data_IF_842705471472
#
_entry.id   IF_842705471472
#
_cell.length_a   1.000
_cell.length_b   1.000
_cell.length_c   1.000
_cell.angle_alpha   90.00
_cell.angle_beta   90.00
_cell.angle_gamma   90.00
#
_symmetry.space_group_name_H-M   'P 1'
#
loop_
_entity.id
_entity.type
_entity.pdbx_description
1 polymer ?
#
# COMPACT_ATOMS: atom_id res chain seq x y z
N UNK A 1 -14.66 16.43 37.30
CA UNK A 1 -14.21 18.32 37.55
C UNK A 1 -12.66 18.14 36.71
N UNK A 2 -11.70 17.20 36.21
CA UNK A 2 -10.67 17.23 35.97
C UNK A 2 -11.11 17.57 34.38
N UNK A 3 -11.49 16.91 33.86
CA UNK A 3 -12.03 17.38 32.15
C UNK A 3 -12.58 18.54 32.30
N UNK A 4 -13.38 19.46 32.96
CA UNK A 4 -13.69 20.48 32.38
C UNK A 4 -12.62 21.70 32.93
N UNK A 5 -11.60 21.30 34.13
CA UNK A 5 -10.34 22.52 34.29
C UNK A 5 -9.31 22.43 33.70
N UNK A 6 -9.48 21.28 32.47
CA UNK A 6 -8.16 21.25 31.65
C UNK A 6 -8.35 21.12 30.27
N UNK A 7 -9.80 21.31 29.58
CA UNK A 7 -10.37 21.03 28.54
C UNK A 7 -9.67 21.43 27.18
N UNK A 8 -9.02 22.41 27.69
CA UNK A 8 -8.17 23.03 26.33
C UNK A 8 -6.78 21.90 25.87
N UNK A 9 -6.14 21.84 27.07
CA UNK A 9 -5.10 20.95 27.31
C UNK A 9 -5.10 19.38 26.72
N UNK A 10 -6.69 19.20 26.70
CA UNK A 10 -6.83 17.48 26.23
C UNK A 10 -7.30 18.00 24.73
N UNK A 11 -7.82 18.94 24.28
CA UNK A 11 -8.33 19.07 23.16
C UNK A 11 -6.92 18.97 22.04
N UNK A 12 -5.76 20.25 22.47
CA UNK A 12 -4.21 20.42 21.93
C UNK A 12 -3.75 18.91 21.69
N UNK A 13 -3.52 18.22 23.16
CA UNK A 13 -3.03 16.40 22.89
C UNK A 13 -3.15 16.16 21.97
N UNK A 14 -4.59 15.76 21.88
CA UNK A 14 -6.03 15.37 20.55
C UNK A 14 -5.81 15.56 19.13
N UNK A 15 -5.59 16.77 19.43
CA UNK A 15 -5.21 17.50 17.96
C UNK A 15 -3.56 16.69 17.64
N UNK A 16 -2.71 16.89 18.37
CA UNK A 16 -1.21 16.53 18.19
C UNK A 16 -1.51 14.78 17.58
N UNK A 17 -2.15 14.09 18.56
CA UNK A 17 -2.11 13.18 17.81
C UNK A 17 -2.42 12.52 16.73
N UNK A 18 -3.54 12.99 16.77
CA UNK A 18 -4.26 12.81 15.31
C UNK A 18 -3.67 13.50 14.37
N UNK A 19 -2.55 14.28 13.92
CA UNK A 19 -2.13 15.20 12.78
C UNK A 19 -0.48 14.10 13.10
N UNK A 20 -0.43 13.48 13.78
CA UNK A 20 0.85 12.54 13.89
C UNK A 20 0.43 11.24 13.08
N UNK A 21 -0.60 10.77 13.55
CA UNK A 21 -1.83 9.62 13.05
C UNK A 21 -1.18 9.80 11.11
N UNK A 22 -2.20 10.93 10.84
CA UNK A 22 -2.09 11.56 9.46
C UNK A 22 -0.98 11.63 8.76
N UNK A 23 0.06 11.67 9.18
CA UNK A 23 1.55 11.47 8.79
C UNK A 23 1.84 10.19 8.60
N UNK A 24 1.49 9.54 9.71
CA UNK A 24 2.12 8.19 9.52
C UNK A 24 1.11 7.35 8.25
N UNK A 25 -0.10 7.79 8.02
CA UNK A 25 -1.17 7.28 7.12
C UNK A 25 -0.29 7.91 5.67
N UNK A 26 0.11 8.57 6.06
CA UNK A 26 0.81 8.99 4.18
C UNK A 26 1.97 8.70 4.08
N UNK A 27 2.45 7.52 4.77
CA UNK A 27 3.96 6.92 4.36
C UNK A 27 3.38 4.99 4.52
N UNK A 28 1.74 5.16 4.33
CA UNK A 28 1.62 3.60 4.03
C UNK A 28 1.67 3.57 2.73
N UNK A 29 2.47 2.56 2.28
CA UNK A 29 2.98 1.72 1.12
C UNK A 29 2.16 0.32 0.72
N UNK A 30 1.64 0.74 -0.03
CA UNK A 30 0.46 -1.30 -0.22
C UNK A 30 1.84 -1.44 -1.32
N UNK A 31 2.32 -2.27 -0.89
CA UNK A 31 3.23 -3.72 -1.43
C UNK A 31 2.37 -4.32 -2.77
N UNK A 32 2.24 -3.70 -4.15
CA UNK A 32 1.27 -4.79 -4.81
C UNK A 32 1.91 -5.89 -5.58
N UNK A 33 2.32 -6.57 -4.35
CA UNK A 33 3.23 -7.92 -5.15
C UNK A 33 2.79 -8.65 -4.35
N UNK A 34 2.30 -9.95 -5.05
CA UNK A 34 1.70 -11.17 -4.36
C UNK A 34 2.96 -12.13 -3.62
N UNK A 35 3.89 -11.80 -4.57
CA UNK A 35 5.11 -12.70 -3.56
C UNK A 35 5.61 -12.24 -2.25
N UNK A 36 4.97 -10.94 -1.56
CA UNK A 36 5.17 -11.19 -0.41
C UNK A 36 4.23 -10.95 0.70
N UNK A 37 3.17 -11.58 -0.07
CA UNK A 37 2.03 -12.51 0.97
C UNK A 37 2.65 -13.48 1.80
N UNK A 38 3.91 -13.94 1.12
CA UNK A 38 4.88 -15.07 1.85
C UNK A 38 6.06 -14.97 2.38
N UNK A 39 6.73 -15.67 3.52
CA UNK A 39 7.58 -15.10 3.76
C UNK A 39 8.68 -15.77 3.74
N UNK A 40 9.96 -14.90 3.30
CA UNK A 40 11.18 -15.26 2.46
C UNK A 40 11.72 -16.49 2.68
N UNK A 41 11.87 -17.27 3.70
CA UNK A 41 12.16 -18.58 4.09
C UNK A 41 11.74 -19.68 3.19
N UNK A 42 9.95 -18.96 2.49
CA UNK A 42 9.58 -20.07 1.77
C UNK A 42 9.88 -20.39 0.58
N UNK A 43 9.44 -22.23 0.60
CA UNK A 43 9.80 -22.88 -0.98
C UNK A 43 8.77 -21.99 -2.12
N UNK A 44 7.69 -21.19 -1.85
CA UNK A 44 6.69 -20.38 -2.10
C UNK A 44 7.44 -19.59 -2.66
N UNK A 45 8.06 -18.73 -1.91
CA UNK A 45 8.82 -17.36 -1.69
C UNK A 45 9.99 -17.31 -3.20
N UNK A 46 10.65 -18.66 -2.57
CA UNK A 46 12.04 -18.18 -3.39
C UNK A 46 11.62 -19.37 -4.88
N UNK A 47 10.66 -19.91 -5.07
CA UNK A 47 10.45 -20.30 -6.05
C UNK A 47 9.77 -18.98 -7.28
N UNK A 48 9.00 -18.30 -6.33
CA UNK A 48 8.06 -16.86 -7.31
C UNK A 48 8.84 -16.11 -8.11
N UNK A 49 10.02 -15.80 -6.50
CA UNK A 49 11.37 -14.89 -6.70
C UNK A 49 12.59 -15.46 -8.02
N UNK A 50 12.54 -16.40 -8.15
CA UNK A 50 13.58 -17.37 -9.53
C UNK A 50 12.19 -17.04 -10.25
N UNK A 51 11.18 -17.27 -10.93
CA UNK A 51 10.65 -17.38 -11.71
C UNK A 51 10.36 -15.30 -12.26
N UNK A 52 10.55 -14.70 -11.13
CA UNK A 52 10.05 -13.42 -11.50
C UNK A 52 11.57 -13.23 -11.88
N UNK A 53 12.79 -12.75 -11.41
CA UNK A 53 13.60 -12.73 -11.60
C UNK A 53 14.37 -13.08 -12.68
N UNK A 54 14.03 -14.58 -13.53
CA UNK A 54 14.74 -15.02 -14.30
C UNK A 54 13.87 -15.33 -15.64
N UNK A 55 12.58 -15.26 -15.73
CA UNK A 55 11.25 -15.35 -17.01
C UNK A 55 10.36 -14.07 -16.38
N UNK A 56 10.46 -13.08 -15.45
CA UNK A 56 9.82 -12.16 -15.68
C UNK A 56 10.19 -11.11 -16.74
N UNK A 57 9.29 -10.58 -17.04
CA UNK A 57 9.86 -9.40 -18.37
C UNK A 57 9.20 -9.90 -19.89
N UNK A 58 8.50 -11.25 -19.74
CA UNK A 58 7.46 -11.59 -20.56
C UNK A 58 6.06 -11.03 -20.69
N UNK A 59 5.90 -9.97 -19.68
CA UNK A 59 4.38 -9.66 -19.71
C UNK A 59 4.14 -8.91 -21.02
N UNK A 60 3.26 -10.25 -22.01
CA UNK A 60 2.79 -9.29 -23.33
C UNK A 60 2.18 -7.62 -23.06
N UNK A 61 2.48 -7.03 -23.89
CA UNK A 61 1.46 -5.30 -24.11
C UNK A 61 0.84 -5.68 -25.30
N UNK A 62 -0.59 -5.93 -24.77
CA UNK A 62 -1.50 -5.91 -25.37
C UNK A 62 -2.48 -4.97 -25.99
N UNK A 63 -2.24 -4.70 -27.17
CA UNK A 63 -2.90 -3.27 -27.93
C UNK A 63 -4.14 -3.52 -27.96
N UNK A 64 -5.36 -2.80 -27.73
CA UNK A 64 -6.60 -3.30 -28.13
C UNK A 64 -7.09 -1.95 -29.20
N UNK A 65 -7.71 -1.98 -30.19
CA UNK A 65 -7.89 -0.93 -30.67
C UNK A 65 -9.46 -0.98 -31.12
N UNK A 66 -10.12 -0.04 -30.95
CA UNK A 66 -11.46 -0.08 -30.91
C UNK A 66 -11.56 0.78 -31.90
N UNK A 67 -12.53 0.21 -33.21
CA UNK A 67 -12.48 0.98 -33.90
C UNK A 67 -14.31 1.41 -34.17
N UNK A 68 -14.79 2.63 -34.43
CA UNK A 68 -16.02 2.82 -34.20
C UNK A 68 -16.82 2.75 -35.86
N UNK A 69 -17.65 1.75 -36.19
CA UNK A 69 -18.15 1.33 -37.06
C UNK A 69 -18.83 2.58 -37.73
N UNK A 70 -18.28 2.85 -38.82
CA UNK A 70 -19.06 3.86 -40.08
C UNK A 70 -21.06 3.40 -39.44
N UNK A 71 -21.29 4.70 -39.04
CA UNK A 71 -22.65 5.51 -38.83
C UNK A 71 -23.77 4.54 -40.04
#
# INVERSE_FOLDING_TARGET
RFTEARGTLILCVSCLILIMNALGITRLVVENSFINYFKDDTEIYQGLKVIDEKLGGTTPLDVIVELEAPQ
#
